data_IF_765283878518
#
_entry.id   IF_765283878518
#
_cell.length_a   1.000
_cell.length_b   1.000
_cell.length_c   1.000
_cell.angle_alpha   90.00
_cell.angle_beta   90.00
_cell.angle_gamma   90.00
#
_symmetry.space_group_name_H-M   'P 1'
#
loop_
_entity.id
_entity.type
_entity.pdbx_description
1 polymer ?
#
# COMPACT_ATOMS: atom_id res chain seq x y z
N UNK A 1 7.80 -16.82 -17.85
CA UNK A 1 6.96 -16.88 -16.71
C UNK A 1 6.99 -15.62 -16.21
N UNK A 2 6.30 -15.04 -15.14
CA UNK A 2 6.28 -13.77 -14.84
C UNK A 2 6.30 -13.78 -13.31
N UNK A 3 7.11 -13.14 -12.43
CA UNK A 3 6.61 -12.79 -11.19
C UNK A 3 5.77 -11.62 -10.80
N UNK A 4 5.32 -11.76 -10.07
CA UNK A 4 4.05 -10.37 -9.92
C UNK A 4 5.28 -9.82 -8.62
N UNK A 5 5.53 -8.28 -8.81
CA UNK A 5 6.17 -7.39 -7.71
C UNK A 5 5.61 -6.73 -6.72
N UNK A 6 4.27 -6.54 -7.33
CA UNK A 6 3.74 -5.14 -6.70
C UNK A 6 2.57 -4.50 -7.29
N UNK A 7 1.89 -4.13 -7.10
CA UNK A 7 0.41 -2.97 -7.54
C UNK A 7 1.46 -1.94 -7.20
N UNK A 8 1.68 -0.64 -8.34
CA UNK A 8 2.31 -0.01 -8.37
C UNK A 8 0.93 0.99 -8.86
N UNK A 9 1.07 2.29 -8.49
CA UNK A 9 0.03 3.30 -8.82
C UNK A 9 0.71 4.46 -9.81
N UNK A 10 0.35 4.94 -10.77
CA UNK A 10 0.89 6.34 -11.40
C UNK A 10 -0.32 6.95 -11.80
N UNK A 11 -0.02 8.55 -12.14
CA UNK A 11 -1.03 9.36 -12.17
C UNK A 11 -1.09 10.10 -13.49
N UNK A 12 -2.16 9.85 -14.07
CA UNK A 12 -1.70 10.10 -15.55
C UNK A 12 -3.45 11.13 -15.72
N UNK A 13 -3.03 12.24 -16.31
CA UNK A 13 -3.98 13.02 -16.95
C UNK A 13 -5.01 13.63 -15.65
N UNK A 14 -3.75 13.76 -14.52
CA UNK A 14 -4.61 13.79 -12.98
C UNK A 14 -5.38 13.02 -12.14
N UNK A 15 -5.65 11.82 -12.38
CA UNK A 15 -6.18 10.54 -11.88
C UNK A 15 -5.40 9.57 -11.42
N UNK A 16 -5.44 8.59 -10.40
CA UNK A 16 -4.23 7.51 -10.26
C UNK A 16 -5.20 6.17 -11.16
N UNK A 17 -4.36 5.51 -11.44
CA UNK A 17 -3.81 4.10 -12.65
C UNK A 17 -3.24 3.28 -11.30
N UNK A 18 -3.84 1.74 -11.05
CA UNK A 18 -3.02 0.86 -11.17
C UNK A 18 -2.43 0.19 -12.08
N UNK A 19 -1.65 -0.60 -11.84
CA UNK A 19 -0.66 -1.39 -12.55
C UNK A 19 0.27 -2.38 -11.71
N UNK A 20 0.03 -3.54 -12.20
CA UNK A 20 0.33 -4.75 -11.93
C UNK A 20 2.00 -4.86 -12.24
N UNK A 21 2.84 -4.46 -11.29
CA UNK A 21 4.23 -4.46 -11.78
C UNK A 21 4.55 -6.31 -11.83
N UNK A 22 5.36 -6.67 -12.99
CA UNK A 22 5.75 -8.21 -13.11
C UNK A 22 7.57 -7.87 -13.55
N UNK A 23 7.88 -9.04 -12.41
CA UNK A 23 9.12 -9.70 -13.12
C UNK A 23 9.29 -10.68 -14.06
N UNK A 24 10.41 -10.23 -14.69
CA UNK A 24 10.72 -10.93 -16.27
C UNK A 24 12.09 -11.20 -16.58
N UNK A 25 12.17 -12.17 -17.43
CA UNK A 25 13.84 -12.54 -17.53
C UNK A 25 14.23 -10.86 -17.78
N UNK A 26 15.46 -11.11 -17.53
CA UNK A 26 15.95 -9.39 -18.13
C UNK A 26 15.14 -7.55 -17.60
N UNK A 27 14.24 -7.77 -17.56
CA UNK A 27 13.31 -6.51 -17.06
C UNK A 27 12.12 -6.72 -16.43
N UNK A 28 11.51 -5.67 -16.40
CA UNK A 28 10.05 -5.54 -16.05
C UNK A 28 8.50 -4.99 -17.22
N UNK A 29 8.25 -5.82 -16.87
CA UNK A 29 6.41 -5.40 -17.23
C UNK A 29 5.23 -4.80 -16.91
N UNK A 30 4.63 -3.98 -16.97
CA UNK A 30 3.72 -3.29 -16.44
C UNK A 30 2.03 -3.63 -17.13
N UNK A 31 1.40 -4.45 -16.18
CA UNK A 31 -0.05 -4.39 -16.66
C UNK A 31 -0.89 -3.63 -16.28
N UNK A 32 -1.51 -3.06 -16.68
CA UNK A 32 -2.41 -1.74 -16.40
C UNK A 32 -3.88 -2.74 -16.00
N UNK A 33 -4.34 -2.65 -14.90
CA UNK A 33 -5.55 -2.85 -13.90
C UNK A 33 -7.01 -2.09 -14.34
N UNK A 34 -7.81 -2.50 -15.45
CA UNK A 34 -8.60 -1.70 -15.37
C UNK A 34 -10.00 -2.92 -14.79
N UNK A 35 -10.82 -1.98 -14.16
CA UNK A 35 -12.52 -2.60 -13.79
C UNK A 35 -13.03 -3.57 -15.05
N UNK A 36 -13.69 -4.32 -14.71
CA UNK A 36 -14.31 -4.94 -16.10
C UNK A 36 -13.25 -5.88 -16.89
N UNK A 37 -11.82 -5.60 -16.86
CA UNK A 37 -11.49 -6.22 -18.07
C UNK A 37 -11.06 -7.65 -17.30
N UNK A 38 -11.06 -8.95 -17.98
CA UNK A 38 -11.18 -9.76 -17.88
C UNK A 38 -9.37 -10.34 -17.95
N UNK A 39 -9.24 -11.14 -16.85
CA UNK A 39 -7.57 -11.59 -16.19
C UNK A 39 -7.95 -12.95 -16.38
N UNK A 40 -7.03 -13.59 -17.17
CA UNK A 40 -6.68 -14.98 -17.10
C UNK A 40 -5.25 -15.31 -16.13
N UNK A 41 -5.08 -15.62 -15.12
CA UNK A 41 -3.82 -15.49 -14.34
C UNK A 41 -3.89 -17.06 -13.94
N UNK A 42 -2.69 -17.58 -14.39
CA UNK A 42 -2.07 -18.76 -13.87
C UNK A 42 -1.20 -18.89 -12.93
N UNK A 43 -1.36 -19.67 -11.42
CA UNK A 43 -0.10 -18.95 -10.71
C UNK A 43 1.25 -20.37 -10.52
N UNK A 44 2.10 -20.26 -10.64
CA UNK A 44 2.98 -21.16 -10.54
C UNK A 44 3.40 -21.44 -9.39
N UNK A 45 3.76 -22.86 -9.22
CA UNK A 45 4.69 -23.27 -7.79
C UNK A 45 5.82 -22.42 -7.87
N UNK A 46 6.86 -22.44 -8.76
CA UNK A 46 7.94 -21.36 -9.19
C UNK A 46 8.19 -19.90 -7.70
N UNK A 47 8.70 -19.47 -7.52
CA UNK A 47 8.99 -17.72 -6.84
C UNK A 47 10.21 -17.59 -7.67
N UNK A 48 9.95 -16.83 -8.66
CA UNK A 48 11.53 -15.94 -8.75
C UNK A 48 11.65 -14.35 -8.01
N UNK A 49 12.74 -14.60 -8.22
CA UNK A 49 13.44 -13.19 -7.01
C UNK A 49 13.01 -12.00 -8.60
N UNK A 50 12.39 -10.81 -7.69
CA UNK A 50 11.59 -9.80 -8.31
C UNK A 50 12.43 -8.60 -8.03
N UNK A 51 14.39 -8.44 -8.29
CA UNK A 51 15.14 -7.52 -8.43
C UNK A 51 15.22 -6.92 -7.09
N UNK A 52 16.09 -5.79 -7.18
CA UNK A 52 16.75 -4.96 -5.83
C UNK A 52 15.97 -3.39 -6.19
N UNK A 53 16.32 -2.58 -5.24
CA UNK A 53 16.12 -0.95 -5.54
C UNK A 53 17.18 -0.47 -5.29
N UNK A 54 18.42 -0.58 -6.97
CA UNK A 54 19.78 0.54 -7.03
C UNK A 54 19.28 2.33 -5.96
N UNK A 55 18.43 2.24 -5.92
CA UNK A 55 18.43 3.75 -5.13
C UNK A 55 16.64 4.16 -5.36
N UNK A 56 16.62 5.06 -4.92
CA UNK A 56 14.86 5.44 -4.17
C UNK A 56 14.36 6.02 -5.32
N UNK A 57 13.18 5.33 -5.52
CA UNK A 57 12.28 4.90 -6.29
C UNK A 57 12.50 4.18 -7.81
N UNK A 58 13.76 3.69 -7.48
CA UNK A 58 14.73 3.04 -8.57
C UNK A 58 14.46 1.71 -8.72
N UNK A 59 14.66 0.84 -9.48
CA UNK A 59 14.32 -0.90 -9.39
C UNK A 59 15.19 -1.87 -10.04
N UNK A 60 15.78 -2.26 -10.32
CA UNK A 60 16.68 -3.05 -11.19
C UNK A 60 15.49 -5.20 -10.86
N UNK A 61 15.94 -5.30 -12.09
CA UNK A 61 15.76 -6.91 -12.31
C UNK A 61 16.79 -7.38 -11.63
N UNK A 62 16.51 -8.59 -11.27
CA UNK A 62 17.23 -9.89 -10.80
C UNK A 62 18.33 -10.19 -11.89
N UNK A 63 19.46 -10.02 -12.00
CA UNK A 63 20.45 -10.06 -13.23
C UNK A 63 20.49 -12.11 -13.63
N UNK A 64 19.72 -12.68 -13.09
CA UNK A 64 19.78 -13.95 -12.62
C UNK A 64 18.80 -14.52 -12.85
N UNK A 65 17.44 -13.78 -12.79
CA UNK A 65 15.74 -14.16 -12.37
C UNK A 65 16.25 -15.67 -11.65
N UNK A 66 16.59 -15.50 -10.50
CA UNK A 66 17.04 -16.80 -9.60
C UNK A 66 15.05 -17.18 -8.81
N UNK A 67 15.63 -18.82 -9.15
CA UNK A 67 14.28 -19.24 -8.68
C UNK A 67 14.70 -19.33 -6.50
N UNK A 68 14.05 -18.83 -5.73
CA UNK A 68 14.06 -18.19 -4.60
C UNK A 68 12.63 -19.39 -4.11
N UNK A 69 13.28 -20.62 -2.64
CA UNK A 69 12.60 -20.94 -2.11
C UNK A 69 11.01 -19.77 -0.97
N UNK A 70 11.81 -18.77 -1.00
CA UNK A 70 10.91 -18.20 -0.11
C UNK A 70 11.04 -16.75 -0.25
N UNK A 71 10.62 -15.76 0.40
CA UNK A 71 10.72 -14.36 0.08
C UNK A 71 10.58 -13.66 -0.99
N UNK A 72 10.75 -12.30 -1.41
CA UNK A 72 10.63 -12.15 -2.79
C UNK A 72 11.90 -11.64 -3.41
N UNK A 73 13.38 -12.02 -2.87
CA UNK A 73 14.59 -11.77 -3.42
C UNK A 73 15.51 -12.48 -3.08
N UNK A 74 16.34 -12.87 -3.72
CA UNK A 74 17.50 -13.93 -3.70
C UNK A 74 18.44 -13.11 -2.76
N UNK A 75 19.55 -13.39 -2.27
CA UNK A 75 20.57 -12.60 -0.87
C UNK A 75 21.36 -11.96 -1.64
N UNK A 76 21.48 -12.07 -3.03
CA UNK A 76 22.72 -11.05 -3.67
C UNK A 76 21.63 -10.27 -3.99
N UNK A 77 20.46 -9.94 -4.31
CA UNK A 77 19.61 -8.55 -4.90
C UNK A 77 19.16 -7.88 -3.25
N UNK A 78 19.04 -8.75 -2.30
CA UNK A 78 18.71 -8.24 -0.87
C UNK A 78 20.07 -7.41 -0.52
N UNK A 79 21.14 -7.89 -0.36
CA UNK A 79 22.55 -7.18 -0.51
C UNK A 79 22.77 -5.84 -0.77
N UNK A 80 21.69 -5.60 -2.07
CA UNK A 80 22.12 -4.57 -3.42
C UNK A 80 21.12 -4.03 -2.77
N UNK A 81 20.48 -4.33 -1.97
CA UNK A 81 18.86 -3.19 -2.07
C UNK A 81 18.68 -1.90 -0.88
N UNK A 82 19.09 -0.66 -0.97
CA UNK A 82 18.66 0.56 -1.01
C UNK A 82 18.26 0.66 0.34
N UNK A 83 17.18 0.07 0.34
CA UNK A 83 16.19 -0.03 1.44
C UNK A 83 16.51 -0.91 2.87
N UNK A 84 16.94 -1.69 2.43
CA UNK A 84 17.84 -2.58 3.74
C UNK A 84 18.74 -1.48 4.58
N UNK A 85 19.15 -0.70 4.33
CA UNK A 85 19.63 0.41 5.35
C UNK A 85 18.96 1.43 5.69
N UNK A 86 18.22 1.91 4.80
CA UNK A 86 17.45 2.98 4.78
C UNK A 86 16.45 3.37 6.14
N UNK A 87 15.92 2.40 6.44
CA UNK A 87 14.80 1.91 7.43
C UNK A 87 15.75 2.48 8.92
N UNK A 88 17.05 1.76 8.97
CA UNK A 88 17.95 1.54 10.16
C UNK A 88 18.24 2.89 10.49
N UNK A 89 18.95 4.26 9.86
CA UNK A 89 19.96 4.95 9.79
C UNK A 89 21.42 4.30 10.18
N UNK A 90 21.66 2.98 9.63
CA UNK A 90 22.58 1.94 9.87
C UNK A 90 23.76 2.32 8.22
N UNK A 91 23.93 3.15 7.77
CA UNK A 91 24.95 3.18 6.23
C UNK A 91 25.31 4.44 5.68
N UNK A 92 26.07 4.37 5.00
CA UNK A 92 26.11 5.74 4.06
C UNK A 92 25.08 5.94 3.50
N UNK A 93 23.88 6.46 4.13
CA UNK A 93 23.18 7.38 3.07
C UNK A 93 23.44 8.47 1.79
N UNK A 94 23.21 8.15 0.82
CA UNK A 94 23.82 8.77 -0.08
C UNK A 94 22.89 10.62 0.50
N UNK A 95 23.94 11.69 1.05
CA UNK A 95 23.85 12.68 1.26
C UNK A 95 22.43 13.47 0.13
N UNK A 96 22.15 13.19 -0.86
CA UNK A 96 21.16 13.81 -1.74
C UNK A 96 19.96 13.61 -0.87
N UNK A 97 19.63 12.01 -0.03
CA UNK A 97 18.45 11.22 0.67
C UNK A 97 18.01 12.40 2.08
N UNK A 98 18.92 12.69 2.49
CA UNK A 98 19.19 13.51 3.93
C UNK A 98 18.18 15.07 3.82
N UNK A 99 18.71 15.39 2.69
CA UNK A 99 17.99 16.94 2.05
C UNK A 99 16.63 16.78 1.66
N UNK A 100 15.96 15.33 1.75
CA UNK A 100 14.77 15.55 1.66
C UNK A 100 13.71 15.98 2.89
N UNK A 101 12.29 16.24 2.93
CA UNK A 101 11.59 16.96 3.44
C UNK A 101 10.18 15.60 3.64
N UNK A 102 9.64 15.25 4.53
CA UNK A 102 9.05 14.19 5.08
C UNK A 102 7.54 14.89 5.54
N UNK A 103 6.68 14.05 5.79
CA UNK A 103 5.43 14.06 6.36
C UNK A 103 5.19 12.63 7.51
N UNK A 104 4.50 13.11 8.27
CA UNK A 104 3.64 12.37 8.92
C UNK A 104 2.48 12.04 9.05
N UNK A 105 1.86 11.34 8.65
CA UNK A 105 0.10 10.75 8.24
C UNK A 105 -0.35 10.10 9.34
N UNK A 106 -1.86 10.55 9.10
CA UNK A 106 -2.78 8.65 9.48
C UNK A 106 -3.38 8.85 8.45
N UNK A 107 -3.62 7.60 8.71
CA UNK A 107 -4.29 6.78 7.60
C UNK A 107 -5.90 6.00 8.09
N UNK A 108 -6.59 5.96 7.99
CA UNK A 108 -7.56 4.12 8.06
C UNK A 108 -7.56 3.90 7.28
N UNK A 109 -6.95 2.34 7.47
CA UNK A 109 -7.49 1.42 6.90
C UNK A 109 -8.07 0.03 6.88
N UNK A 110 -9.43 -0.15 6.61
CA UNK A 110 -10.82 -0.40 7.07
C UNK A 110 -10.42 -0.31 8.48
N UNK A 111 -10.87 -1.19 9.59
CA UNK A 111 -10.94 -0.87 10.75
C UNK A 111 -10.14 -0.67 11.46
N UNK A 112 -9.02 -0.62 11.31
CA UNK A 112 -7.52 -0.05 11.90
C UNK A 112 -7.09 1.51 10.92
N UNK A 113 -6.67 2.42 12.39
CA UNK A 113 -6.10 3.66 12.04
C UNK A 113 -4.29 3.26 12.41
N UNK A 114 -3.38 4.12 11.20
CA UNK A 114 -2.20 3.75 11.58
C UNK A 114 -1.62 5.58 11.37
N UNK A 115 -0.57 5.35 11.76
CA UNK A 115 0.82 6.09 11.36
C UNK A 115 1.33 5.85 10.50
N UNK A 116 2.06 6.65 9.94
CA UNK A 116 3.28 6.41 9.11
C UNK A 116 4.13 7.80 9.08
N UNK A 117 5.10 7.50 8.28
CA UNK A 117 6.02 8.34 7.28
C UNK A 117 6.10 7.81 6.28
N UNK A 118 6.30 9.41 5.66
CA UNK A 118 6.85 9.16 3.97
C UNK A 118 7.12 10.53 3.39
N UNK A 119 7.70 10.60 2.64
CA UNK A 119 8.36 12.08 1.32
C UNK A 119 7.12 12.72 1.32
N UNK A 120 7.59 14.15 1.90
CA UNK A 120 6.22 14.86 1.80
C UNK A 120 5.52 15.22 0.19
N UNK A 121 6.22 14.99 -0.75
CA UNK A 121 5.65 14.93 -2.22
C UNK A 121 4.98 13.55 -2.01
N UNK A 122 5.15 12.40 -1.69
CA UNK A 122 4.97 10.87 -1.72
C UNK A 122 3.47 10.82 -1.33
N UNK A 123 3.00 11.71 -0.47
CA UNK A 123 1.94 11.41 0.88
C UNK A 123 0.56 10.99 0.28
N UNK A 124 -0.13 11.89 -0.79
CA UNK A 124 -1.13 11.23 -1.57
C UNK A 124 -1.02 10.00 -1.94
N UNK A 125 0.04 9.53 -2.82
CA UNK A 125 0.34 8.38 -3.22
C UNK A 125 0.40 7.27 -2.24
N UNK A 126 0.98 7.79 -1.27
CA UNK A 126 1.21 6.87 -0.39
C UNK A 126 0.04 6.55 0.53
N UNK A 127 -1.72 6.90 0.56
CA UNK A 127 -2.49 7.20 1.02
C UNK A 127 -2.80 5.70 0.27
N UNK A 128 -3.03 6.07 -0.99
CA UNK A 128 -3.52 5.15 -2.03
C UNK A 128 -2.90 3.52 -2.33
N UNK A 129 -1.67 3.89 -2.10
CA UNK A 129 -0.70 2.52 -2.15
C UNK A 129 -1.05 1.78 -0.77
N UNK A 130 -1.87 2.07 0.18
CA UNK A 130 -2.12 1.66 1.44
C UNK A 130 -3.51 1.16 1.48
N UNK A 131 -4.08 1.60 0.47
CA UNK A 131 -5.65 1.31 0.70
C UNK A 131 -6.09 2.15 1.86
N UNK A 132 -6.02 3.54 1.98
CA UNK A 132 -6.52 4.06 3.08
C UNK A 132 -8.03 4.67 2.55
N UNK A 133 -9.00 4.32 3.33
CA UNK A 133 -10.38 5.13 3.01
C UNK A 133 -10.51 6.25 3.44
N UNK A 134 -9.69 6.93 4.53
CA UNK A 134 -9.55 8.53 5.21
C UNK A 134 -8.07 9.01 5.42
N UNK A 135 -7.47 10.21 5.22
CA UNK A 135 -6.00 9.91 5.57
C UNK A 135 -6.08 11.71 6.07
N UNK A 136 -5.28 11.93 7.04
CA UNK A 136 -4.58 13.48 7.09
C UNK A 136 -3.20 13.25 7.87
N UNK A 137 -2.80 14.63 6.96
CA UNK A 137 -1.40 14.79 7.27
C UNK A 137 -1.22 15.59 8.21
N UNK A 138 -0.49 14.91 9.46
CA UNK A 138 -0.17 15.59 10.96
C UNK A 138 0.56 16.63 10.92
N UNK A 139 1.84 16.56 10.10
CA UNK A 139 3.17 17.60 9.59
C UNK A 139 3.55 17.53 8.37
N UNK A 140 4.10 17.81 7.49
CA UNK A 140 4.93 18.24 6.93
C UNK A 140 6.16 18.78 6.34
N UNK A 141 6.89 18.83 6.20
CA UNK A 141 7.94 19.64 5.46
C UNK A 141 9.18 19.44 7.10
N UNK A 142 8.94 18.43 7.31
CA UNK A 142 10.16 18.20 8.53
C UNK A 142 11.24 17.18 8.16
N UNK A 143 12.50 16.95 9.07
CA UNK A 143 13.66 16.43 8.35
C UNK A 143 13.02 14.70 8.92
N UNK A 144 14.05 13.97 8.40
CA UNK A 144 13.50 12.48 8.77
C UNK A 144 13.72 11.30 10.03
N UNK A 145 14.61 12.47 10.24
CA UNK A 145 14.97 12.25 12.19
C UNK A 145 13.66 12.52 13.10
N UNK A 146 13.02 13.99 13.00
CA UNK A 146 12.11 14.47 13.56
C UNK A 146 10.51 13.43 13.64
N UNK A 147 10.48 13.29 11.60
CA UNK A 147 9.18 12.40 11.24
C UNK A 147 9.16 11.02 11.94
N UNK A 148 10.78 10.40 12.10
CA UNK A 148 10.34 9.07 12.99
C UNK A 148 10.45 9.33 14.42
N UNK A 149 10.77 10.15 14.82
CA UNK A 149 10.52 10.76 17.03
C UNK A 149 8.96 11.40 16.64
N UNK A 150 7.89 11.66 15.73
CA UNK A 150 6.71 12.31 15.53
C UNK A 150 6.04 10.49 15.65
N UNK A 151 6.38 9.86 14.39
CA UNK A 151 5.65 8.85 14.08
C UNK A 151 5.65 7.59 15.67
N UNK A 152 7.11 7.61 16.49
CA UNK A 152 6.88 7.15 17.45
C UNK A 152 5.94 7.27 18.60
N UNK A 153 6.31 8.57 18.91
CA UNK A 153 5.67 9.52 19.66
C UNK A 153 3.91 9.39 19.93
N UNK A 154 3.72 9.38 18.48
CA UNK A 154 2.06 9.31 18.06
C UNK A 154 1.56 7.98 18.66
N UNK A 155 2.69 6.84 17.91
CA UNK A 155 2.41 5.36 17.95
C UNK A 155 2.45 4.97 19.90
N UNK A 156 3.34 5.16 20.24
CA UNK A 156 3.61 4.79 21.70
C UNK A 156 2.38 5.50 22.63
N UNK A 157 1.85 7.13 22.51
CA UNK A 157 1.57 8.00 23.49
C UNK A 157 -0.34 7.54 23.09
N UNK A 158 -0.63 7.33 22.02
CA UNK A 158 -2.01 7.37 21.58
C UNK A 158 -2.40 5.69 21.36
N UNK A 159 -1.48 4.56 21.25
CA UNK A 159 -1.61 3.40 21.10
C UNK A 159 -2.37 3.21 19.15
N UNK A 160 -1.90 3.85 18.27
CA UNK A 160 -1.71 4.23 16.91
C UNK A 160 -0.69 3.11 16.48
N UNK A 161 -1.39 2.25 15.76
CA UNK A 161 -0.04 0.97 15.08
C UNK A 161 0.83 2.07 13.15
N UNK A 162 1.86 1.74 14.01
CA UNK A 162 2.48 2.20 12.61
C UNK A 162 2.32 0.91 11.32
N UNK A 163 2.04 -0.57 11.51
CA UNK A 163 1.79 -1.20 10.70
C UNK A 163 0.27 -1.51 11.26
N UNK A 164 -0.71 -1.97 9.75
CA UNK A 164 -1.97 -2.14 9.83
C UNK A 164 -1.72 -3.90 9.35
N UNK A 165 -1.78 -4.89 9.93
CA UNK A 165 -2.05 -6.14 8.98
C UNK A 165 -3.04 -6.37 8.26
N UNK A 166 -2.88 -6.82 6.88
CA UNK A 166 -3.84 -6.89 6.09
C UNK A 166 -4.93 -7.53 6.01
N UNK A 167 -5.01 -8.62 7.26
CA UNK A 167 -6.50 -8.92 8.23
C UNK A 167 -7.29 -7.90 8.14
N UNK A 168 -7.16 -7.03 8.80
CA UNK A 168 -8.28 -5.40 9.27
C UNK A 168 -8.43 -4.96 7.91
N UNK A 169 -7.72 -4.83 6.98
CA UNK A 169 -8.17 -3.86 5.60
C UNK A 169 -9.60 -4.35 5.24
N UNK A 170 -9.87 -5.48 5.32
CA UNK A 170 -11.08 -6.24 4.70
C UNK A 170 -12.22 -5.68 5.50
N UNK A 171 -12.45 -5.44 6.75
CA UNK A 171 -13.33 -4.65 7.23
C UNK A 171 -13.77 -3.47 7.29
N UNK A 172 -14.94 -2.75 6.82
CA UNK A 172 -15.20 -1.18 6.99
C UNK A 172 -14.56 -0.62 8.21
N UNK A 173 -14.23 0.76 8.06
CA UNK A 173 -13.30 1.45 9.36
C UNK A 173 -15.22 2.48 9.41
N UNK A 174 -15.13 3.00 10.81
CA UNK A 174 -16.08 4.10 11.00
C UNK A 174 -15.42 5.23 10.80
N UNK A 175 -16.07 6.14 10.30
CA UNK A 175 -15.65 8.11 10.33
C UNK A 175 -15.26 8.41 11.25
N UNK A 176 -15.96 8.30 12.67
CA UNK A 176 -16.54 8.72 13.75
C UNK A 176 -14.52 8.44 14.53
N UNK A 177 -15.15 7.07 14.46
CA UNK A 177 -13.46 6.05 15.13
C UNK A 177 -12.02 7.17 14.76
N UNK A 178 -11.78 7.35 13.52
CA UNK A 178 -10.91 8.00 12.58
C UNK A 178 -10.54 9.30 13.26
N UNK A 179 -12.00 10.19 13.28
CA UNK A 179 -11.90 11.45 13.26
C UNK A 179 -11.65 11.81 15.22
N UNK A 180 -12.49 10.54 16.05
CA UNK A 180 -11.90 10.52 17.79
C UNK A 180 -10.21 10.55 17.59
N UNK A 181 -10.03 9.26 17.09
CA UNK A 181 -8.78 9.07 17.45
C UNK A 181 -7.24 10.22 16.58
N UNK A 182 -7.95 11.17 15.54
CA UNK A 182 -7.01 12.05 15.24
C UNK A 182 -7.17 12.92 16.11
N UNK A 183 -8.38 13.54 16.85
CA UNK A 183 -8.83 14.44 17.62
C UNK A 183 -8.46 14.28 19.09
N UNK A 184 -7.88 13.13 19.67
CA UNK A 184 -6.96 12.73 20.75
C UNK A 184 -5.56 13.20 20.62
N UNK A 185 -5.14 12.62 19.40
CA UNK A 185 -3.51 12.93 19.12
C UNK A 185 -3.78 14.22 18.68
N UNK A 186 -4.40 14.77 17.92
CA UNK A 186 -3.92 16.63 17.84
C UNK A 186 -3.81 17.05 18.82
N UNK A 187 -5.16 16.91 20.02
CA UNK A 187 -5.02 17.53 21.47
C UNK A 187 -4.15 17.34 22.15
N UNK A 188 -3.72 15.69 22.52
CA UNK A 188 -2.66 15.45 23.16
C UNK A 188 -1.00 16.04 23.23
N UNK A 189 -0.86 16.56 21.59
CA UNK A 189 0.27 17.14 21.12
C UNK A 189 0.10 18.51 20.61
N UNK A 190 -0.64 19.34 20.92
CA UNK A 190 -1.26 20.62 20.96
C UNK A 190 -1.04 21.01 19.72
N UNK A 191 -1.48 20.08 18.58
CA UNK A 191 -1.46 20.08 17.34
C UNK A 191 -3.05 20.88 16.87
N UNK A 192 -3.12 22.18 15.92
CA UNK A 192 -4.20 22.02 14.96
C UNK A 192 -4.50 20.97 14.51
N UNK A 193 -6.01 20.52 14.60
CA UNK A 193 -6.57 19.62 13.76
C UNK A 193 -6.77 19.60 12.32
N UNK A 194 -5.88 19.05 11.53
CA UNK A 194 -6.06 19.17 9.96
C UNK A 194 -7.49 18.73 9.91
N UNK A 195 -7.56 18.96 8.25
CA UNK A 195 -8.84 18.41 7.44
C UNK A 195 -8.41 16.84 7.27
N UNK A 196 -9.40 16.33 7.29
CA UNK A 196 -9.40 15.09 7.19
C UNK A 196 -9.74 14.75 5.44
N UNK A 197 -9.11 13.90 4.53
CA UNK A 197 -9.33 13.50 3.35
C UNK A 197 -10.26 12.32 3.34
N UNK A 198 -11.01 12.04 2.47
CA UNK A 198 -11.79 11.23 2.47
C UNK A 198 -11.36 10.51 1.05
N UNK A 199 -9.89 9.47 1.33
CA UNK A 199 -9.28 9.63 -0.36
C UNK A 199 -10.10 8.88 -1.01
N UNK A 200 -11.04 7.80 -0.49
CA UNK A 200 -12.37 7.06 -1.70
C UNK A 200 -12.69 8.12 -2.20
N UNK A 201 -13.62 9.32 -2.09
CA UNK A 201 -13.68 10.07 -2.99
C UNK A 201 -13.34 11.38 -3.55
N UNK A 202 -12.46 11.73 -2.93
CA UNK A 202 -12.22 12.74 -2.88
C UNK A 202 -10.30 12.92 -3.76
N UNK A 203 -9.93 11.68 -3.76
CA UNK A 203 -8.54 11.29 -4.69
C UNK A 203 -9.21 10.28 -6.09
N UNK A 204 -9.12 11.70 -7.69
CA UNK A 204 -9.81 11.05 -8.59
C UNK A 204 -8.76 9.60 -8.89
N UNK A 205 -8.96 8.33 -8.69
CA UNK A 205 -8.97 7.39 -9.44
C UNK A 205 -9.88 7.37 -10.98
N UNK A 206 -8.98 6.97 -11.86
CA UNK A 206 -9.31 6.79 -13.21
C UNK A 206 -11.23 6.38 -13.34
N UNK A 207 -11.66 7.25 -13.74
CA UNK A 207 -13.68 7.07 -14.62
C UNK A 207 -13.38 5.84 -15.20
N UNK A 208 -12.70 5.36 -16.11
CA UNK A 208 -12.53 4.12 -16.87
C UNK A 208 -12.60 2.95 -15.82
N UNK A 209 -12.76 3.20 -14.29
CA UNK A 209 -13.28 2.27 -13.46
C UNK A 209 -14.39 2.38 -12.48
N UNK A 210 -15.19 3.06 -13.93
CA UNK A 210 -16.76 2.76 -13.85
C UNK A 210 -17.43 3.40 -12.29
N UNK A 211 -16.68 4.51 -11.76
CA UNK A 211 -16.91 4.72 -9.95
C UNK A 211 -18.18 6.34 -10.39
N UNK A 212 -19.10 6.26 -10.62
CA UNK A 212 -19.87 6.96 -10.30
C UNK A 212 -20.69 6.80 -8.95
N UNK A 213 -19.92 7.51 -8.23
CA UNK A 213 -19.82 7.14 -6.67
C UNK A 213 -18.96 6.95 -5.42
N UNK A 214 -17.65 7.21 -6.21
CA UNK A 214 -16.63 6.55 -5.42
C UNK A 214 -16.30 5.75 -5.09
N UNK A 215 -14.64 4.97 -4.45
CA UNK A 215 -14.51 4.02 -4.13
C UNK A 215 -15.24 3.27 -2.98
N UNK A 216 -16.61 2.34 -2.98
CA UNK A 216 -17.26 1.67 -1.63
C UNK A 216 -17.02 0.63 -1.95
N UNK A 217 -16.83 0.20 -0.55
CA UNK A 217 -16.83 -1.41 0.48
C UNK A 217 -18.03 -2.10 -0.12
N UNK A 218 -18.41 -1.92 -1.15
CA UNK A 218 -19.45 -3.23 -1.86
C UNK A 218 -18.61 -4.46 -2.87
N UNK A 219 -19.16 -5.89 -2.45
CA UNK A 219 -19.03 -6.90 -3.10
C UNK A 219 -19.70 -6.99 -4.46
N UNK A 220 -19.65 -7.68 -5.28
CA UNK A 220 -19.34 -8.85 -5.39
C UNK A 220 -18.73 -9.36 -6.96
N UNK A 221 -17.55 -10.50 -6.57
CA UNK A 221 -17.06 -11.22 -8.24
C UNK A 221 -18.28 -12.24 -8.11
N UNK A 222 -18.90 -12.68 -9.48
CA UNK A 222 -19.98 -13.23 -10.09
C UNK A 222 -19.77 -14.55 -10.12
N UNK A 223 -18.87 -15.21 -9.15
CA UNK A 223 -18.56 -16.86 -9.76
C UNK A 223 -17.40 -17.31 -8.98
N UNK A 224 -17.12 -19.15 -8.48
CA UNK A 224 -16.70 -19.27 -7.62
C UNK A 224 -15.35 -18.90 -7.76
N UNK A 225 -14.79 -18.85 -6.78
CA UNK A 225 -13.16 -18.36 -6.71
C UNK A 225 -12.04 -19.25 -5.70
N UNK A 226 -11.64 -20.27 -6.26
CA UNK A 226 -10.62 -21.10 -5.57
C UNK A 226 -9.59 -20.37 -5.39
N UNK A 227 -8.98 -20.42 -4.43
CA UNK A 227 -7.45 -19.23 -4.57
C UNK A 227 -6.76 -20.41 -3.40
N UNK A 228 -5.38 -20.39 -4.26
CA UNK A 228 -4.53 -21.24 -3.98
C UNK A 228 -2.83 -20.03 -4.02
N UNK A 229 -2.49 -20.30 -3.03
CA UNK A 229 -0.76 -19.24 -3.64
C UNK A 229 -0.74 -17.94 -3.84
N UNK A 230 -1.43 -16.93 -3.16
CA UNK A 230 -0.72 -15.16 -3.00
C UNK A 230 -1.92 -13.87 -3.44
N UNK A 231 -2.72 -13.84 -2.73
CA UNK A 231 -4.35 -13.37 -3.01
C UNK A 231 -4.61 -11.93 -3.47
N UNK A 232 -5.84 -11.96 -3.89
CA UNK A 232 -6.66 -10.95 -4.26
C UNK A 232 -8.00 -10.94 -3.60
N UNK A 233 -8.13 -9.46 -3.53
CA UNK A 233 -9.83 -9.72 -2.70
C UNK A 233 -10.48 -8.38 -3.30
N UNK A 234 -11.32 -8.78 -3.99
CA UNK A 234 -12.46 -7.73 -4.32
C UNK A 234 -13.58 -7.90 -3.74
N UNK A 235 -14.19 -6.88 -2.56
CA UNK A 235 -15.42 -6.51 -2.22
C UNK A 235 -14.91 -4.89 -1.64
N UNK A 236 -15.00 -4.12 -2.89
CA UNK A 236 -15.22 -2.66 -2.84
C UNK A 236 -14.20 -1.73 -2.79
N UNK A 237 -13.37 -1.36 -3.54
CA UNK A 237 -12.30 -0.37 -3.62
C UNK A 237 -11.01 -1.43 -3.42
N UNK A 238 -10.52 -1.18 -4.20
CA UNK A 238 -8.95 -2.22 -4.55
C UNK A 238 -8.18 -2.34 -3.39
N UNK A 239 -8.39 -3.67 -3.24
CA UNK A 239 -7.21 -4.24 -1.98
C UNK A 239 -6.35 -5.96 -2.80
N UNK A 240 -5.55 -4.98 -3.71
CA UNK A 240 -4.60 -6.08 -4.01
C UNK A 240 -3.50 -6.27 -2.80
N UNK A 241 -3.95 -7.73 -2.03
CA UNK A 241 -2.39 -7.57 -0.90
C UNK A 241 -1.91 -8.86 -1.40
N UNK A 242 -1.24 -8.79 -2.62
CA UNK A 242 0.20 -10.06 -2.85
C UNK A 242 1.25 -9.69 -1.58
N UNK A 243 0.89 -10.89 -0.99
CA UNK A 243 2.23 -11.84 -0.20
C UNK A 243 1.97 -13.12 -0.38
N UNK A 244 3.18 -13.49 0.14
CA UNK A 244 3.42 -14.97 0.17
C UNK A 244 2.69 -15.68 1.59
N UNK A 245 1.98 -16.88 1.18
CA UNK A 245 1.98 -17.49 2.20
C UNK A 245 0.56 -17.76 3.31
N UNK A 246 -0.13 -16.92 2.78
CA UNK A 246 -1.22 -16.81 4.20
C UNK A 246 -2.71 -16.48 3.54
N UNK A 247 -3.57 -17.19 3.70
CA UNK A 247 -5.42 -17.27 3.63
C UNK A 247 -5.82 -16.03 4.36
N UNK A 248 -6.30 -14.86 3.95
CA UNK A 248 -6.58 -13.86 4.89
C UNK A 248 -8.01 -13.97 5.56
N UNK A 249 -9.26 -14.79 4.35
CA UNK A 249 -10.11 -15.20 5.27
C UNK A 249 -10.45 -15.79 3.67
N UNK A 250 -11.36 -16.76 3.99
CA UNK A 250 -12.30 -17.68 3.15
C UNK A 250 -13.99 -16.62 2.88
N UNK A 251 -13.80 -16.71 1.48
CA UNK A 251 -15.18 -15.96 1.21
C UNK A 251 -16.30 -16.45 1.83
N UNK A 252 -17.64 -15.64 2.40
CA UNK A 252 -18.54 -16.53 2.71
C UNK A 252 -19.73 -15.69 1.81
N UNK A 253 -20.36 -16.66 0.66
CA UNK A 253 -21.42 -16.15 0.22
C UNK A 253 -22.72 -15.71 0.90
N UNK A 254 -23.20 -14.45 1.08
CA UNK A 254 -24.30 -14.31 1.86
C UNK A 254 -25.56 -14.44 0.68
N UNK A 255 -26.05 -15.66 0.30
CA UNK A 255 -27.05 -15.72 -0.40
C UNK A 255 -27.74 -14.47 -1.33
N UNK A 256 -28.01 -14.96 -2.44
CA UNK A 256 -28.40 -13.65 -3.72
C UNK A 256 -29.94 -13.56 -3.63
N UNK A 257 -30.36 -14.07 -2.41
CA UNK A 257 -32.03 -13.87 -1.93
C UNK A 257 -32.11 -12.61 -1.07
N UNK A 258 -31.25 -11.90 -1.25
CA UNK A 258 -31.05 -10.77 0.00
C UNK A 258 -31.00 -9.25 -0.90
N UNK A 259 -31.70 -9.50 -1.96
CA UNK A 259 -31.88 -7.63 -2.43
C UNK A 259 -33.24 -7.49 -3.02
#
# INVERSE_FOLDING_TARGET
MKSVVKVQWSRESGEWVPNLLMAIDGGFETLELRRGRDMNLELGEERRCTGYSSGIGQREPCPEFREISSGSQCGECRNRDVYSDYVRGTGSVNQEYVDTVFSVYMAQAGAKVKVGVTRSEKVERRWVEQGADRAVELRRGISSEEALELEDEVSERFDVSQTVNKNYKVEAGRKEEFEDVVGKVCAGMSMKKPGILEVCTEVKISQEFGCQGGLERSGLLPSPLEAVKGQIVCGGGLCVALGSGRVLKTPEQQSLSGF
#
